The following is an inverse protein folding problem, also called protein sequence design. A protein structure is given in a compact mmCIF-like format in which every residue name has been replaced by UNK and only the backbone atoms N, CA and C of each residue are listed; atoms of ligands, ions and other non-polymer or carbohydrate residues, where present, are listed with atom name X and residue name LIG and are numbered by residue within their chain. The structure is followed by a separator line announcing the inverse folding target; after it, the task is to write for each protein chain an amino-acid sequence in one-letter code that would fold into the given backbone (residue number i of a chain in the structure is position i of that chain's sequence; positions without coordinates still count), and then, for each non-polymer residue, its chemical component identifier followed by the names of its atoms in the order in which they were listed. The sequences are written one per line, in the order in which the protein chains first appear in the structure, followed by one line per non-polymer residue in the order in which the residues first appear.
data_IF_049817799993
#
_entry.id   IF_049817799993
#
_cell.length_a   1.000
_cell.length_b   1.000
_cell.length_c   1.000
_cell.angle_alpha   90.00
_cell.angle_beta   90.00
_cell.angle_gamma   90.00
#
_symmetry.space_group_name_H-M   'P 1'
#
loop_
_entity.id
_entity.type
_entity.pdbx_description
1 polymer ?
#
# COMPACT_ATOMS: atom_id res chain seq x y z
N UNK A 1 -7.86 -6.00 2.22
CA UNK A 1 -6.33 -5.85 2.17
C UNK A 1 -5.86 -5.47 0.57
N UNK A 2 -6.55 -6.37 -0.31
CA UNK A 2 -6.66 -6.08 -1.38
C UNK A 2 -7.13 -5.16 -2.69
N UNK A 3 -8.27 -4.89 -2.07
CA UNK A 3 -9.28 -4.08 -2.37
C UNK A 3 -8.67 -2.30 -2.62
N UNK A 4 -7.77 -2.87 -1.31
CA UNK A 4 -7.24 -1.47 -0.59
C UNK A 4 -5.83 -0.78 -1.58
N UNK A 5 -5.28 -2.50 -2.03
CA UNK A 5 -4.18 -2.15 -3.17
C UNK A 5 -4.56 -1.36 -4.47
N UNK A 6 -5.68 -2.33 -4.39
CA UNK A 6 -6.21 -1.89 -6.24
C UNK A 6 -6.54 -0.11 -6.30
N UNK A 7 -6.80 0.31 -5.43
CA UNK A 7 -7.44 1.63 -4.92
C UNK A 7 -6.14 2.28 -5.03
N UNK A 8 -5.79 1.74 -4.10
CA UNK A 8 -3.47 2.68 -3.88
C UNK A 8 -2.94 2.67 -5.36
N UNK A 9 -2.95 1.53 -6.48
CA UNK A 9 -2.77 1.68 -7.64
C UNK A 9 -2.95 2.40 -8.20
N UNK A 10 -4.47 2.48 -8.42
CA UNK A 10 -5.34 3.74 -9.23
C UNK A 10 -4.99 5.17 -9.29
N UNK A 11 -4.50 5.27 -8.03
CA UNK A 11 -4.93 7.14 -7.35
C UNK A 11 -3.41 6.83 -7.62
N UNK A 12 -2.10 6.02 -7.57
CA UNK A 12 -0.81 6.57 -7.97
C UNK A 12 -0.30 6.62 -9.30
N UNK A 13 -0.70 5.61 -9.99
CA UNK A 13 -0.04 4.95 -11.39
C UNK A 13 -1.35 5.34 -12.50
N UNK A 14 -2.76 5.39 -12.50
CA UNK A 14 -3.40 5.78 -13.16
C UNK A 14 -3.54 7.32 -13.26
N UNK A 15 -4.08 7.79 -11.40
CA UNK A 15 -4.38 9.05 -11.97
C UNK A 15 -3.12 10.43 -11.28
N UNK A 16 -1.80 9.20 -11.27
CA UNK A 16 -0.83 10.20 -10.98
C UNK A 16 -0.69 11.18 -9.96
N UNK A 17 -1.31 10.71 -8.62
CA UNK A 17 -1.12 11.63 -7.56
C UNK A 17 0.31 11.01 -6.62
N UNK A 18 0.54 12.44 -6.00
CA UNK A 18 1.62 11.99 -5.82
C UNK A 18 1.62 11.01 -4.42
N UNK A 19 2.21 10.36 -3.78
CA UNK A 19 2.39 9.38 -2.63
C UNK A 19 2.24 10.06 -1.61
N UNK A 20 2.42 11.17 -1.36
CA UNK A 20 2.35 12.43 -0.25
C UNK A 20 1.15 12.80 -0.12
N UNK A 21 0.60 12.98 -1.00
CA UNK A 21 -1.08 13.28 -1.46
C UNK A 21 -2.13 12.52 -0.92
N UNK A 22 -1.57 11.12 -0.78
CA UNK A 22 -2.50 10.27 -0.53
C UNK A 22 -2.22 10.33 0.66
N UNK A 23 -4.38 10.32 0.81
CA UNK A 23 -4.66 9.88 2.07
C UNK A 23 -5.53 8.51 2.43
N UNK A 24 -4.77 7.93 3.61
CA UNK A 24 -5.53 6.39 3.58
C UNK A 24 -7.34 6.89 4.03
N UNK A 25 -7.01 7.62 4.71
CA UNK A 25 -8.53 7.40 5.56
C UNK A 25 -9.30 8.65 4.93
N UNK A 26 -8.60 9.34 3.60
CA UNK A 26 -9.70 10.24 3.08
C UNK A 26 -10.54 9.50 1.35
N UNK A 27 -9.57 8.69 1.22
CA UNK A 27 -9.37 7.95 -0.36
C UNK A 27 -9.76 6.92 -0.32
N UNK A 28 -8.41 5.72 0.41
CA UNK A 28 -8.64 4.86 0.15
C UNK A 28 -10.03 3.59 1.26
N UNK A 29 -10.09 4.28 2.43
CA UNK A 29 -10.92 3.66 3.07
C UNK A 29 -12.64 3.80 2.96
N UNK A 30 -12.76 4.78 2.68
CA UNK A 30 -14.47 5.36 2.03
C UNK A 30 -14.10 4.10 0.48
N UNK A 31 -13.73 4.25 -0.24
CA UNK A 31 -13.65 3.51 -1.69
C UNK A 31 -14.00 2.56 -1.18
N UNK A 32 -12.88 1.54 -0.74
CA UNK A 32 -12.93 0.22 -0.39
C UNK A 32 -14.25 -0.25 0.56
N UNK A 33 -14.71 0.03 1.40
CA UNK A 33 -15.93 0.57 1.89
C UNK A 33 -17.50 0.94 1.26
N UNK A 34 -17.38 1.67 -0.11
CA UNK A 34 -18.37 1.65 -1.23
C UNK A 34 -18.00 0.19 -1.81
N UNK A 35 -16.86 -0.09 -2.24
CA UNK A 35 -16.86 -1.39 -3.11
C UNK A 35 -17.11 -2.59 -2.34
N UNK A 36 -17.01 -2.75 -1.04
CA UNK A 36 -17.63 -3.73 -0.45
C UNK A 36 -18.67 -4.13 0.31
N UNK A 37 -19.55 -2.92 0.05
CA UNK A 37 -20.82 -2.37 1.33
C UNK A 37 -21.07 -2.97 2.42
N UNK A 38 -19.83 -2.23 2.77
CA UNK A 38 -19.76 -2.15 4.76
C UNK A 38 -19.10 -0.70 4.89
N UNK A 39 -19.18 -0.54 6.70
CA UNK A 39 -19.14 0.45 7.23
C UNK A 39 -17.67 1.13 6.81
N UNK A 40 -17.06 2.10 6.82
CA UNK A 40 -16.06 2.69 7.08
C UNK A 40 -15.27 2.31 8.15
N UNK A 41 -16.03 2.32 9.34
CA UNK A 41 -14.89 1.97 10.85
C UNK A 41 -14.79 0.18 10.74
N UNK A 42 -15.65 -0.73 10.16
CA UNK A 42 -15.55 -2.03 9.82
C UNK A 42 -13.94 -2.00 8.69
N UNK A 43 -13.52 -1.22 7.51
CA UNK A 43 -13.01 -1.54 6.73
C UNK A 43 -11.47 -0.73 7.05
N UNK A 44 -11.95 0.03 7.80
CA UNK A 44 -10.27 0.84 8.76
C UNK A 44 -9.61 -0.30 9.71
N UNK A 45 -11.30 -0.64 10.53
CA UNK A 45 -9.99 -1.54 11.54
C UNK A 45 -9.26 -2.99 10.91
N UNK A 46 -10.24 -3.29 9.48
CA UNK A 46 -10.02 -4.90 9.24
C UNK A 46 -8.47 -4.21 8.56
N UNK A 47 -8.49 -3.51 7.66
CA UNK A 47 -7.01 -3.15 6.86
C UNK A 47 -6.02 -2.88 7.86
N UNK A 48 -6.07 -2.13 8.80
CA UNK A 48 -5.18 -2.02 10.06
C UNK A 48 -4.70 -3.42 10.64
N UNK A 49 -5.39 -4.02 10.69
CA UNK A 49 -5.24 -5.33 11.30
C UNK A 49 -4.66 -6.46 9.91
N UNK A 50 -5.00 -6.06 8.69
CA UNK A 50 -3.93 -6.80 8.14
C UNK A 50 -3.12 -6.63 7.88
N UNK A 51 -2.66 -4.88 7.41
CA UNK A 51 -1.41 -4.18 7.46
C UNK A 51 -0.63 -4.71 8.64
N UNK A 52 -0.62 -4.67 10.04
CA UNK A 52 -0.33 -5.21 11.17
C UNK A 52 0.31 -6.18 10.59
N UNK A 53 -0.82 -7.74 10.30
CA UNK A 53 -0.12 -8.86 10.17
C UNK A 53 0.31 -9.11 8.75
N UNK A 54 1.07 -8.64 7.63
CA UNK A 54 1.76 -8.41 7.07
C UNK A 54 3.09 -7.70 7.47
N UNK A 55 2.94 -6.81 8.79
CA UNK A 55 4.49 -6.70 8.80
C UNK A 55 4.78 -7.64 9.90
N UNK A 56 4.18 -8.51 10.79
CA UNK A 56 4.14 -9.33 11.65
C UNK A 56 4.68 -10.67 10.78
N UNK A 57 4.65 -10.92 9.88
CA UNK A 57 4.81 -11.90 9.20
C UNK A 57 6.39 -11.67 8.92
N UNK A 58 7.20 -12.90 10.07
CA UNK A 58 8.67 -13.15 10.36
C UNK A 58 9.57 -13.25 8.88
N UNK A 59 8.85 -13.41 7.83
CA UNK A 59 9.53 -14.08 6.77
C UNK A 59 10.47 -12.84 6.02
N UNK A 60 11.44 -12.74 6.78
CA UNK A 60 12.50 -11.41 6.13
C UNK A 60 12.44 -11.17 4.79
N UNK A 61 12.63 -12.70 3.41
CA UNK A 61 13.19 -12.77 2.44
C UNK A 61 11.92 -12.15 1.61
N UNK A 62 10.28 -12.12 2.36
CA UNK A 62 9.42 -11.89 1.69
C UNK A 62 9.39 -9.94 1.73
N UNK A 63 9.84 -9.10 2.99
CA UNK A 63 9.88 -8.26 3.30
C UNK A 63 11.00 -7.44 2.16
N UNK A 64 11.82 -8.64 1.90
CA UNK A 64 13.16 -7.80 0.95
C UNK A 64 12.85 -7.93 -0.55
N UNK A 65 11.97 -8.69 -0.61
CA UNK A 65 11.42 -9.08 -2.01
C UNK A 65 10.50 -7.32 -2.29
N UNK A 66 9.65 -7.50 -1.40
CA UNK A 66 8.45 -6.44 -1.73
C UNK A 66 8.90 -5.28 -1.28
N UNK A 67 10.17 -4.90 -0.21
CA UNK A 67 10.12 -3.45 0.16
C UNK A 67 11.90 -3.27 -0.73
N UNK A 68 12.20 -4.01 -1.15
CA UNK A 68 13.91 -3.87 -1.24
C UNK A 68 14.83 -2.94 -0.19
N UNK A 69 14.71 -2.82 0.44
CA UNK A 69 15.85 -2.39 2.03
C UNK A 69 15.35 -2.87 2.62
N UNK A 70 16.50 -3.41 3.90
CA UNK A 70 16.37 -3.74 5.50
C UNK A 70 15.66 -2.34 6.41
N UNK A 71 14.46 -2.59 6.18
CA UNK A 71 14.08 -1.22 6.98
C UNK A 71 13.71 -1.38 8.41
N UNK A 72 14.23 -0.53 9.28
CA UNK A 72 14.49 -0.93 10.50
C UNK A 72 13.00 -0.56 11.40
N UNK A 73 12.18 0.89 10.61
CA UNK A 73 11.02 1.29 11.01
C UNK A 73 9.32 0.39 10.85
N UNK A 74 8.35 0.42 11.89
CA UNK A 74 7.31 0.34 11.76
C UNK A 74 6.76 0.96 10.67
N UNK A 75 6.28 0.04 9.53
CA UNK A 75 5.34 0.53 8.59
C UNK A 75 3.94 0.90 9.14
N UNK A 76 3.39 2.29 8.69
CA UNK A 76 1.84 2.58 8.80
C UNK A 76 1.27 1.41 7.73
N UNK A 77 -0.26 1.65 8.20
CA UNK A 77 -1.12 0.76 7.17
C UNK A 77 -0.85 1.75 5.05
N UNK A 78 -0.73 2.84 5.59
CA UNK A 78 -0.18 3.34 4.26
C UNK A 78 0.96 2.90 3.14
N UNK A 79 1.94 2.74 4.04
CA UNK A 79 3.33 2.40 3.54
C UNK A 79 3.17 0.57 3.26
N UNK A 80 3.09 -0.09 4.15
CA UNK A 80 2.30 -1.61 3.43
C UNK A 80 1.20 -2.00 2.39
N UNK A 81 0.25 -0.72 1.92
CA UNK A 81 -0.74 -0.59 0.99
C UNK A 81 0.18 -0.09 -0.46
N UNK A 82 0.97 0.74 -0.09
CA UNK A 82 1.95 1.15 -1.13
C UNK A 82 2.94 0.03 -1.72
N UNK A 83 3.19 -0.54 -0.64
CA UNK A 83 4.22 -1.41 -1.61
C UNK A 83 3.64 -2.69 -1.96
N UNK A 84 2.55 -3.08 -1.43
CA UNK A 84 1.78 -4.18 -2.14
C UNK A 84 1.41 -4.06 -3.40
N UNK A 85 1.00 -2.41 -3.41
CA UNK A 85 0.30 -2.25 -4.84
C UNK A 85 1.32 -1.84 -5.84
N UNK A 86 2.84 -1.26 -5.58
CA UNK A 86 3.98 -1.40 -6.33
C UNK A 86 4.66 -2.63 -6.71
N UNK A 87 4.78 -3.55 -5.86
CA UNK A 87 4.95 -4.94 -6.21
C UNK A 87 3.87 -5.71 -6.65
N UNK A 88 2.26 -5.21 -6.98
CA UNK A 88 1.11 -5.83 -7.79
C UNK A 88 1.72 -5.18 -9.34
N UNK A 89 1.77 -4.26 -9.38
CA UNK A 89 1.77 -3.15 -10.82
C UNK A 89 3.11 -3.86 -11.24
N UNK A 90 4.68 -3.85 -10.57
CA UNK A 90 6.03 -3.71 -11.71
C UNK A 90 6.20 -5.29 -11.54
N UNK A 91 6.09 -5.51 -10.26
CA UNK A 91 6.35 -7.19 -10.35
C UNK A 91 7.86 -7.03 -9.55
N UNK A 92 8.12 -5.82 -9.17
CA UNK A 92 9.29 -5.22 -8.50
C UNK A 92 9.28 -4.74 -6.90
N UNK A 93 10.84 -4.51 -6.44
CA UNK A 93 10.01 -3.71 -4.76
C UNK A 93 9.92 -2.42 -5.19
N UNK A 94 9.50 -1.97 -4.01
CA UNK A 94 9.16 -0.51 -4.04
C UNK A 94 10.47 0.23 -4.07
N UNK A 95 11.45 -0.11 -3.51
CA UNK A 95 12.48 0.75 -3.53
C UNK A 95 13.14 1.11 -4.68
N UNK A 96 13.13 -0.47 -5.61
CA UNK A 96 13.97 -0.28 -7.34
C UNK A 96 12.84 0.34 -7.94
N UNK A 97 11.49 0.28 -7.81
CA UNK A 97 10.31 1.26 -8.73
C UNK A 97 10.73 2.58 -8.73
N UNK A 98 10.69 3.11 -7.46
CA UNK A 98 11.15 4.56 -6.85
C UNK A 98 12.35 5.24 -7.56
N UNK A 99 13.80 4.41 -7.90
CA UNK A 99 14.71 4.16 -8.54
C UNK A 99 14.70 4.70 -9.76
N UNK A 100 13.70 3.66 -10.70
CA UNK A 100 13.32 3.21 -11.90
C UNK A 100 12.55 4.06 -12.39
N UNK A 101 11.88 4.54 -11.83
CA UNK A 101 10.41 5.24 -12.54
C UNK A 101 10.29 6.78 -10.65
N UNK A 102 11.17 7.29 -10.67
CA UNK A 102 10.97 8.43 -9.62
C UNK A 102 10.09 9.11 -10.06
N UNK A 103 8.99 9.13 -11.18
CA UNK A 103 7.99 9.99 -11.82
C UNK A 103 7.22 9.72 -11.63
N UNK A 104 6.59 8.48 -11.12
CA UNK A 104 5.30 7.82 -10.60
C UNK A 104 4.97 8.24 -9.20
N UNK A 105 5.91 8.81 -8.25
CA UNK A 105 6.19 8.84 -6.85
C UNK A 105 5.94 10.22 -6.37
N UNK A 106 6.34 11.06 -7.13
CA UNK A 106 6.47 12.49 -7.12
C UNK A 106 5.30 13.09 -6.64
#
# INVERSE_FOLDING_TARGET
MSCAVTVMEKLLLEEKLSVYDIRVTKQIYPEVARQLGDSQANITRNIERAARRCWELKEKKMKEVVIGDPLEEIHTPKDIILYLAVYAHFGISYYEALRKFPECFG
#
